data_IF_408067381858
#
_entry.id   IF_408067381858
#
_cell.length_a   1.000
_cell.length_b   1.000
_cell.length_c   1.000
_cell.angle_alpha   90.00
_cell.angle_beta   90.00
_cell.angle_gamma   90.00
#
_symmetry.space_group_name_H-M   'P 1'
#
loop_
_entity.id
_entity.type
_entity.pdbx_description
1 polymer ?
#
# COMPACT_ATOMS: atom_id res chain seq x y z
N UNK A 1 3.34 32.49 13.78
CA UNK A 1 5.43 31.73 13.51
C UNK A 1 5.25 30.04 13.85
N UNK A 2 4.28 29.72 14.42
CA UNK A 2 4.09 27.93 14.20
C UNK A 2 4.08 27.01 12.85
N UNK A 3 3.50 28.04 11.74
CA UNK A 3 2.76 27.68 10.54
C UNK A 3 4.12 27.77 9.58
N UNK A 4 5.10 28.66 10.10
CA UNK A 4 5.83 28.85 8.62
C UNK A 4 7.22 27.81 8.81
N UNK A 5 7.43 27.33 9.99
CA UNK A 5 8.35 26.57 10.67
C UNK A 5 7.88 24.79 10.23
N UNK A 6 6.49 24.62 10.63
CA UNK A 6 6.20 23.07 9.96
C UNK A 6 6.09 23.13 8.72
N UNK A 7 6.12 24.25 7.78
CA UNK A 7 6.22 24.34 6.55
C UNK A 7 7.51 24.09 6.08
N UNK A 8 8.51 24.82 6.00
CA UNK A 8 9.92 24.59 5.80
C UNK A 8 10.27 23.06 6.11
N UNK A 9 9.67 22.64 7.47
CA UNK A 9 10.63 21.22 7.70
C UNK A 9 9.61 20.14 7.01
N UNK A 10 8.30 20.38 6.26
CA UNK A 10 7.67 19.42 5.16
C UNK A 10 8.18 19.38 3.75
N UNK A 11 9.05 20.72 3.28
CA UNK A 11 9.82 20.70 2.02
C UNK A 11 10.77 19.99 2.51
N UNK A 12 11.81 20.28 3.28
CA UNK A 12 12.56 19.34 3.38
C UNK A 12 12.58 17.97 3.63
N UNK A 13 11.98 17.69 4.40
CA UNK A 13 11.57 15.64 4.34
C UNK A 13 11.04 15.54 2.94
N UNK A 14 10.10 16.16 2.35
CA UNK A 14 9.50 15.46 0.75
C UNK A 14 11.23 15.65 0.09
N UNK A 15 12.05 16.66 0.33
CA UNK A 15 13.14 17.01 -0.65
C UNK A 15 13.75 16.30 -0.19
N UNK A 16 14.35 15.64 0.58
CA UNK A 16 15.05 14.57 1.21
C UNK A 16 14.97 13.09 1.08
N UNK A 17 13.42 12.48 1.12
CA UNK A 17 12.59 11.53 0.25
C UNK A 17 13.16 11.77 -0.99
N UNK A 18 12.58 12.58 -1.65
CA UNK A 18 13.04 12.89 -2.97
C UNK A 18 14.30 12.60 -3.79
N UNK A 19 14.88 13.61 -3.12
CA UNK A 19 16.57 13.15 -3.51
C UNK A 19 17.50 11.50 -3.11
N UNK A 20 17.08 11.14 -2.24
CA UNK A 20 17.16 9.25 -1.76
C UNK A 20 16.94 8.32 -3.11
N UNK A 21 15.04 8.69 -3.13
CA UNK A 21 14.60 8.35 -4.47
C UNK A 21 15.29 8.59 -5.82
N UNK A 22 15.81 9.71 -6.15
CA UNK A 22 16.22 10.31 -6.85
C UNK A 22 17.50 9.62 -7.27
N UNK A 23 18.59 9.50 -6.38
CA UNK A 23 19.94 8.90 -6.05
C UNK A 23 19.85 7.48 -6.37
N UNK A 24 18.76 6.67 -5.94
CA UNK A 24 18.63 5.24 -5.71
C UNK A 24 18.08 5.02 -7.33
N UNK A 25 17.40 5.72 -8.08
CA UNK A 25 16.66 5.59 -9.47
C UNK A 25 18.03 5.40 -10.66
N UNK A 26 19.09 6.49 -9.94
CA UNK A 26 20.34 6.62 -11.07
C UNK A 26 20.91 5.40 -10.88
N UNK A 27 21.06 4.48 -9.80
CA UNK A 27 21.78 3.45 -9.62
C UNK A 27 20.66 2.58 -10.50
N UNK A 28 19.49 2.29 -10.37
CA UNK A 28 18.64 1.20 -10.98
C UNK A 28 18.15 1.33 -12.12
N UNK A 29 17.83 2.50 -13.00
CA UNK A 29 16.93 2.50 -14.03
C UNK A 29 18.07 2.01 -15.04
N UNK A 30 19.17 1.71 -14.98
CA UNK A 30 20.52 1.14 -16.27
C UNK A 30 19.50 0.22 -16.79
N UNK A 31 19.05 0.31 -18.23
CA UNK A 31 18.89 -0.97 -19.12
C UNK A 31 18.16 -1.93 -18.83
N UNK A 32 17.56 -2.56 -17.44
CA UNK A 32 16.75 -3.53 -17.36
C UNK A 32 15.41 -2.77 -16.79
N UNK A 33 14.16 -3.45 -17.48
CA UNK A 33 12.76 -3.24 -17.50
C UNK A 33 12.33 -2.98 -15.89
N UNK A 34 11.20 -2.65 -15.85
CA UNK A 34 10.73 -2.56 -14.84
C UNK A 34 10.51 -3.70 -13.35
N UNK A 35 10.27 -3.93 -12.40
CA UNK A 35 10.53 -4.66 -11.04
C UNK A 35 8.87 -6.00 -11.18
N UNK A 36 8.09 -5.50 -12.25
CA UNK A 36 7.40 -6.62 -12.29
C UNK A 36 6.92 -6.59 -13.65
N UNK A 37 5.96 -7.31 -14.12
CA UNK A 37 5.36 -7.17 -15.49
C UNK A 37 4.26 -6.55 -14.89
N UNK A 38 3.18 -6.37 -16.07
CA UNK A 38 2.28 -5.47 -15.42
C UNK A 38 0.88 -6.88 -15.54
N UNK A 39 -0.14 -6.46 -14.43
CA UNK A 39 -1.07 -8.02 -14.21
C UNK A 39 -2.23 -7.07 -14.29
N UNK A 40 -3.60 -8.12 -14.44
CA UNK A 40 -4.85 -7.61 -14.22
C UNK A 40 -5.46 -9.04 -13.23
N UNK A 41 -5.78 -8.23 -12.21
CA UNK A 41 -7.11 -8.89 -11.68
C UNK A 41 -8.45 -8.59 -12.17
N UNK A 42 -9.63 -9.05 -12.28
CA UNK A 42 -10.49 -8.87 -13.31
C UNK A 42 -11.89 -10.11 -13.01
N UNK A 43 -12.70 -9.40 -12.60
CA UNK A 43 -14.21 -9.79 -12.25
C UNK A 43 -15.43 -9.43 -13.09
N UNK A 44 -16.58 -9.60 -13.38
CA UNK A 44 -17.51 -8.42 -13.60
C UNK A 44 -17.61 -7.69 -12.87
N UNK A 45 -17.78 -7.08 -12.03
CA UNK A 45 -17.76 -5.68 -11.05
C UNK A 45 -16.79 -5.09 -11.14
N UNK A 46 -15.73 -5.45 -11.05
CA UNK A 46 -14.62 -5.15 -10.74
C UNK A 46 -13.34 -5.49 -11.64
N UNK A 47 -11.98 -4.57 -11.86
CA UNK A 47 -10.89 -4.67 -12.57
C UNK A 47 -9.78 -3.69 -11.77
N UNK A 48 -8.54 -4.51 -11.57
CA UNK A 48 -7.30 -4.32 -10.84
C UNK A 48 -6.21 -4.47 -11.44
N UNK A 49 -5.86 -3.08 -12.21
CA UNK A 49 -4.76 -3.37 -12.74
C UNK A 49 -3.58 -3.04 -12.09
N UNK A 50 -2.76 -3.42 -12.03
CA UNK A 50 -1.37 -3.46 -11.21
C UNK A 50 -0.54 -3.53 -12.18
N UNK A 51 0.22 -1.53 -11.78
CA UNK A 51 1.12 -0.97 -12.93
C UNK A 51 2.65 -0.49 -11.65
N UNK A 52 3.61 -1.44 -12.38
CA UNK A 52 4.83 -1.02 -11.23
C UNK A 52 5.43 -0.15 -11.67
N UNK A 53 6.06 0.67 -10.68
CA UNK A 53 6.79 1.85 -10.65
C UNK A 53 7.85 2.04 -9.96
N UNK A 54 8.77 2.90 -10.12
CA UNK A 54 10.14 3.22 -9.46
C UNK A 54 10.95 2.13 -9.00
N UNK A 55 11.32 1.25 -8.34
CA UNK A 55 12.28 0.01 -7.73
C UNK A 55 11.20 -1.07 -7.49
N UNK A 56 10.30 -0.75 -6.89
CA UNK A 56 9.70 -1.69 -6.44
C UNK A 56 7.89 -1.05 -5.61
N UNK A 57 7.28 0.07 -5.88
CA UNK A 57 5.94 0.73 -5.73
C UNK A 57 5.20 -0.11 -7.11
N UNK A 58 4.19 -0.33 -6.03
CA UNK A 58 2.69 -0.50 -7.07
C UNK A 58 1.66 0.57 -7.24
N UNK A 59 1.53 1.19 -7.98
CA UNK A 59 0.28 1.75 -8.41
C UNK A 59 -1.33 0.95 -8.65
N UNK A 60 -2.30 1.23 -8.98
CA UNK A 60 -3.46 0.51 -9.13
C UNK A 60 -4.56 1.05 -9.51
N UNK A 61 -4.47 1.08 -10.72
CA UNK A 61 -5.94 1.30 -12.03
C UNK A 61 -6.92 0.73 -11.52
N UNK A 62 -8.26 0.73 -10.85
CA UNK A 62 -9.02 0.17 -10.53
C UNK A 62 -10.60 1.08 -11.18
N UNK A 63 -10.47 -0.09 -11.71
CA UNK A 63 -12.30 0.03 -13.10
C UNK A 63 -13.12 -0.43 -12.35
N UNK A 64 -14.35 0.20 -12.56
CA UNK A 64 -15.58 -0.19 -12.51
C UNK A 64 -16.23 -0.80 -13.87
N UNK A 65 -16.75 -1.91 -13.50
CA UNK A 65 -16.91 -3.24 -14.54
C UNK A 65 -18.08 -2.59 -15.40
N UNK A 66 -19.16 -2.01 -14.93
CA UNK A 66 -20.26 -1.77 -15.34
C UNK A 66 -20.13 -0.25 -15.95
N UNK A 67 -19.53 0.58 -15.38
CA UNK A 67 -19.76 1.77 -15.89
C UNK A 67 -18.51 2.66 -16.66
N UNK A 68 -17.30 1.67 -16.34
CA UNK A 68 -16.50 1.95 -16.85
C UNK A 68 -15.61 3.38 -16.39
N UNK A 69 -16.02 3.75 -15.08
CA UNK A 69 -15.03 4.89 -14.25
C UNK A 69 -14.09 4.04 -13.58
N UNK A 70 -12.90 4.90 -13.35
CA UNK A 70 -12.14 4.51 -12.78
C UNK A 70 -11.19 5.04 -12.01
N UNK A 71 -10.54 4.59 -11.15
CA UNK A 71 -9.51 5.62 -10.10
C UNK A 71 -8.45 5.20 -10.09
N UNK A 72 -7.27 5.93 -10.02
CA UNK A 72 -6.06 5.28 -9.95
C UNK A 72 -5.37 5.64 -8.42
N UNK A 73 -4.69 4.34 -8.05
CA UNK A 73 -4.09 4.46 -6.20
C UNK A 73 -2.18 5.08 -6.66
N UNK A 74 -1.98 6.24 -5.54
CA UNK A 74 -0.79 6.19 -5.52
C UNK A 74 -0.05 6.26 -7.02
N UNK A 75 -0.40 7.61 -7.90
CA UNK A 75 -0.13 7.61 -9.07
C UNK A 75 1.46 8.46 -9.63
N UNK A 76 2.24 7.76 -8.64
CA UNK A 76 4.41 8.04 -8.85
C UNK A 76 4.42 8.48 -10.19
N UNK A 77 3.55 7.77 -11.26
CA UNK A 77 4.36 7.58 -13.05
C UNK A 77 3.24 7.79 -13.62
N UNK A 78 3.18 9.49 -13.83
CA UNK A 78 1.44 9.93 -14.50
C UNK A 78 1.32 9.26 -15.98
N UNK A 79 2.76 8.98 -16.74
CA UNK A 79 2.86 8.64 -18.28
C UNK A 79 2.66 7.39 -18.05
N UNK A 80 2.62 6.56 -16.89
CA UNK A 80 2.35 4.51 -17.40
C UNK A 80 0.76 4.65 -16.76
N UNK A 81 0.23 6.01 -16.03
CA UNK A 81 -1.22 5.74 -15.60
C UNK A 81 -2.13 6.05 -17.20
N UNK A 82 -1.60 7.56 -17.60
CA UNK A 82 -1.88 7.76 -19.07
C UNK A 82 -2.60 6.71 -19.54
N UNK A 83 -1.31 5.91 -19.61
CA UNK A 83 -1.12 5.31 -21.14
C UNK A 83 -2.07 3.93 -20.56
N UNK A 84 -2.51 3.35 -19.28
CA UNK A 84 -3.53 1.98 -19.07
C UNK A 84 -4.32 2.93 -19.07
N UNK A 85 -4.83 4.24 -18.79
CA UNK A 85 -6.13 4.86 -18.84
C UNK A 85 -6.51 4.74 -20.44
N UNK A 86 -5.47 4.55 -21.42
CA UNK A 86 -6.37 4.89 -23.04
C UNK A 86 -6.51 3.36 -23.25
N UNK A 87 -5.34 2.41 -23.18
CA UNK A 87 -5.22 1.33 -23.46
C UNK A 87 -6.68 0.37 -22.97
N UNK A 88 -7.08 0.72 -21.47
CA UNK A 88 -8.45 0.24 -20.77
C UNK A 88 -9.48 0.87 -21.54
N UNK A 89 -9.47 1.92 -22.16
CA UNK A 89 -10.28 2.50 -22.65
C UNK A 89 -11.31 3.04 -21.54
N UNK A 90 -11.08 3.55 -20.18
CA UNK A 90 -11.45 3.86 -18.91
C UNK A 90 -11.54 5.17 -19.05
N UNK A 91 -12.89 6.09 -18.09
CA UNK A 91 -13.05 6.96 -17.51
C UNK A 91 -12.42 6.96 -16.36
N UNK A 92 -10.70 7.74 -16.36
CA UNK A 92 -10.48 8.24 -14.88
C UNK A 92 -10.78 9.17 -14.38
N UNK A 93 -11.50 9.35 -13.03
CA UNK A 93 -12.32 10.40 -12.32
C UNK A 93 -11.48 10.42 -10.84
N UNK A 94 -10.66 9.87 -10.72
CA UNK A 94 -10.29 9.67 -9.18
C UNK A 94 -8.75 9.74 -9.20
N UNK A 95 -8.04 10.33 -7.99
CA UNK A 95 -6.93 9.77 -8.27
C UNK A 95 -7.35 9.44 -6.13
N UNK A 96 -6.33 8.59 -5.82
CA UNK A 96 -6.68 7.48 -3.92
C UNK A 96 -5.24 7.98 -4.14
N UNK A 97 -4.88 8.73 -3.16
CA UNK A 97 -3.60 8.87 -2.01
C UNK A 97 -3.51 8.24 -0.63
N UNK A 98 -2.51 7.35 -1.12
CA UNK A 98 -2.75 6.77 0.78
C UNK A 98 -2.30 7.38 1.59
N UNK A 99 -1.56 7.90 1.17
CA UNK A 99 -0.40 8.85 2.14
C UNK A 99 0.67 9.99 1.44
N UNK A 100 1.36 10.91 2.29
CA UNK A 100 1.92 11.85 1.51
C UNK A 100 3.43 11.77 0.98
N UNK A 101 3.60 10.59 1.26
CA UNK A 101 5.62 10.42 0.54
C UNK A 101 5.46 10.47 -0.84
N UNK A 102 6.30 10.74 -1.03
CA UNK A 102 6.74 11.18 -2.41
C UNK A 102 6.79 9.96 -3.53
N UNK A 103 7.08 8.75 -3.27
CA UNK A 103 6.92 7.38 -3.96
C UNK A 103 5.34 7.39 -4.27
N UNK A 104 4.34 7.75 -3.60
CA UNK A 104 2.81 7.88 -3.54
C UNK A 104 2.02 8.48 -4.23
N UNK A 105 2.56 10.24 -3.81
CA UNK A 105 1.77 11.44 -3.64
C UNK A 105 2.53 12.33 -4.99
N UNK A 106 4.07 11.51 -5.27
CA UNK A 106 4.70 12.66 -6.02
C UNK A 106 4.46 12.54 -7.47
N UNK A 107 3.26 12.34 -7.83
CA UNK A 107 2.83 12.46 -9.31
C UNK A 107 1.66 12.82 -9.55
N UNK A 108 0.84 13.55 -8.14
CA UNK A 108 -0.29 13.80 -8.45
C UNK A 108 -0.91 15.09 -9.10
N UNK A 109 0.23 15.95 -8.93
CA UNK A 109 -0.03 17.59 -9.40
C UNK A 109 0.63 16.96 -11.00
N UNK A 110 1.67 16.48 -11.30
CA UNK A 110 2.14 16.19 -12.79
C UNK A 110 0.56 15.89 -13.67
N UNK A 111 -0.03 14.86 -13.06
CA UNK A 111 -0.89 13.92 -13.48
C UNK A 111 -2.13 15.13 -13.82
N UNK A 112 -2.92 15.92 -12.50
CA UNK A 112 -3.28 16.96 -13.21
C UNK A 112 -3.14 18.13 -14.05
N UNK A 113 -2.09 18.02 -14.11
CA UNK A 113 -1.55 18.74 -15.34
C UNK A 113 -1.88 18.40 -16.93
N UNK A 114 -1.36 17.20 -16.61
CA UNK A 114 -1.60 15.77 -17.91
C UNK A 114 -3.00 15.84 -18.36
N UNK A 115 -3.40 15.45 -17.45
CA UNK A 115 -5.14 15.27 -17.72
C UNK A 115 -6.20 16.32 -18.22
N UNK A 116 -7.08 16.09 -18.93
CA UNK A 116 -7.75 16.85 -19.92
C UNK A 116 -8.98 17.22 -18.94
N UNK A 117 -9.37 16.76 -17.69
CA UNK A 117 -10.19 16.64 -17.36
C UNK A 117 -10.07 16.75 -15.91
N UNK A 118 -10.67 17.43 -15.39
CA UNK A 118 -10.92 17.74 -13.52
C UNK A 118 -10.79 16.33 -12.88
N UNK A 119 -9.77 15.94 -12.13
CA UNK A 119 -9.82 15.10 -10.93
C UNK A 119 -9.95 14.96 -9.89
N UNK A 120 -10.67 14.35 -9.05
CA UNK A 120 -10.82 14.24 -7.50
C UNK A 120 -9.70 13.61 -7.11
N UNK A 121 -8.51 14.53 -6.65
CA UNK A 121 -7.80 14.13 -5.03
C UNK A 121 -7.97 13.49 -3.76
N UNK A 122 -8.03 12.31 -3.73
CA UNK A 122 -8.35 12.16 -2.18
C UNK A 122 -7.13 11.93 -1.27
N UNK A 123 -7.09 11.92 -0.20
CA UNK A 123 -6.42 11.69 1.00
C UNK A 123 -6.59 12.09 1.90
N UNK A 124 -5.93 11.75 2.72
CA UNK A 124 -5.79 11.77 4.30
C UNK A 124 -5.08 13.03 5.30
N UNK A 125 -4.12 13.44 4.14
CA UNK A 125 -3.08 14.34 4.90
C UNK A 125 -3.03 16.02 3.69
N UNK A 126 -2.83 17.15 4.35
CA UNK A 126 -2.71 18.09 3.67
C UNK A 126 -1.31 18.31 2.97
N UNK A 127 -0.17 17.20 2.77
CA UNK A 127 1.10 17.32 2.15
C UNK A 127 0.72 16.87 1.37
N UNK A 128 -0.66 16.06 0.92
CA UNK A 128 -0.57 15.59 -0.87
C UNK A 128 -0.79 16.65 -1.78
N UNK A 129 0.37 16.59 -2.77
CA UNK A 129 0.22 17.46 -3.74
C UNK A 129 -0.97 17.21 -4.55
N UNK A 130 -1.71 18.43 -4.90
CA UNK A 130 -3.03 18.07 -5.84
C UNK A 130 -4.15 17.94 -5.08
N UNK A 131 -4.42 17.57 -4.15
CA UNK A 131 -5.47 17.30 -2.70
C UNK A 131 -6.21 18.17 -2.89
N UNK A 132 -7.60 17.60 -3.14
CA UNK A 132 -8.86 18.63 -3.38
C UNK A 132 -9.97 17.78 -2.69
N UNK A 133 -9.77 16.41 -2.42
CA UNK A 133 -10.83 15.80 -1.65
C UNK A 133 -9.95 15.49 -0.19
N UNK A 134 -10.22 16.10 1.52
CA UNK A 134 -9.64 15.31 2.25
C UNK A 134 -10.77 14.54 2.67
N UNK A 135 -10.52 13.40 3.28
CA UNK A 135 -11.13 12.18 3.54
C UNK A 135 -10.63 11.86 5.00
N UNK A 136 -11.72 11.30 6.00
CA UNK A 136 -11.43 10.41 7.58
C UNK A 136 -11.74 9.43 7.47
N UNK A 137 -11.79 8.75 8.88
CA UNK A 137 -12.42 7.79 9.16
C UNK A 137 -13.70 7.37 8.41
N UNK A 138 -13.89 6.41 7.99
CA UNK A 138 -15.59 6.00 7.38
C UNK A 138 -16.21 7.00 6.53
N UNK A 139 -15.11 7.67 5.54
CA UNK A 139 -15.85 8.74 4.81
C UNK A 139 -15.92 7.84 3.61
N UNK A 140 -17.05 7.84 2.88
CA UNK A 140 -17.62 7.02 1.42
C UNK A 140 -17.23 8.02 0.51
N UNK A 141 -16.96 7.49 -0.50
CA UNK A 141 -16.71 7.48 -1.79
C UNK A 141 -17.12 6.69 -3.09
N UNK A 142 -17.56 7.06 -4.49
CA UNK A 142 -18.08 5.67 -5.11
C UNK A 142 -17.08 5.85 -6.38
N UNK A 143 -16.37 4.33 -7.16
CA UNK A 143 -15.98 4.20 -8.17
C UNK A 143 -17.03 3.91 -9.32
N UNK A 144 -17.84 4.10 -10.13
CA UNK A 144 -19.56 3.96 -10.63
C UNK A 144 -20.15 3.20 -9.74
N UNK A 145 -20.18 2.13 -9.71
CA UNK A 145 -20.91 1.35 -9.08
C UNK A 145 -20.51 1.02 -7.72
N UNK A 146 -19.09 1.04 -7.60
CA UNK A 146 -18.43 0.49 -6.85
C UNK A 146 -18.05 1.32 -5.42
N UNK A 147 -18.60 0.79 -4.07
CA UNK A 147 -18.34 1.68 -2.78
C UNK A 147 -16.82 1.15 -2.10
N UNK A 148 -16.24 2.79 -2.36
CA UNK A 148 -15.54 2.82 -1.33
C UNK A 148 -15.28 3.46 0.01
N UNK A 149 -14.42 2.99 1.17
CA UNK A 149 -15.04 3.43 2.19
C UNK A 149 -13.39 3.67 2.99
N UNK A 150 -12.94 4.91 3.44
CA UNK A 150 -11.47 5.26 3.88
C UNK A 150 -11.41 4.56 5.13
N UNK A 151 -10.34 4.02 5.60
CA UNK A 151 -10.03 3.78 6.44
C UNK A 151 -8.87 4.26 6.94
N UNK A 152 -8.85 5.05 8.55
CA UNK A 152 -7.87 6.24 8.85
C UNK A 152 -6.80 5.12 9.87
N UNK A 153 -5.61 5.14 9.22
CA UNK A 153 -4.31 3.79 9.72
C UNK A 153 -3.41 4.59 9.51
N UNK A 154 -3.18 5.80 10.91
CA UNK A 154 -2.03 6.38 11.12
C UNK A 154 -1.12 5.44 11.91
N UNK A 155 0.46 5.40 11.44
CA UNK A 155 1.86 5.31 12.17
C UNK A 155 2.70 4.90 11.37
N UNK A 156 2.86 4.67 9.71
CA UNK A 156 3.79 5.20 8.68
C UNK A 156 3.67 6.31 8.80
N UNK A 157 2.59 6.95 8.54
CA UNK A 157 2.77 8.31 8.12
C UNK A 157 1.38 8.85 9.26
N UNK A 158 1.08 10.15 9.67
CA UNK A 158 0.19 10.12 10.32
C UNK A 158 -1.45 10.85 9.69
N UNK A 159 -1.05 10.99 8.37
CA UNK A 159 -2.27 10.81 7.72
C UNK A 159 -2.89 9.68 6.55
N UNK A 160 -2.46 8.66 7.07
CA UNK A 160 -2.04 7.51 6.05
C UNK A 160 -4.06 6.60 5.72
N UNK A 161 -3.96 6.91 4.96
CA UNK A 161 -5.40 6.19 4.40
C UNK A 161 -5.74 4.78 3.34
N UNK A 162 -5.97 3.80 4.36
CA UNK A 162 -6.42 2.66 3.17
C UNK A 162 -7.78 2.82 2.38
N UNK A 163 -7.64 2.54 1.44
CA UNK A 163 -9.40 2.28 0.71
C UNK A 163 -9.44 0.79 0.58
N UNK A 164 -10.89 0.94 1.05
CA UNK A 164 -11.88 -0.50 1.25
C UNK A 164 -12.96 -0.45 -0.16
N UNK A 165 -12.53 -0.89 -0.93
CA UNK A 165 -13.23 -1.22 -1.95
C UNK A 165 -14.36 -2.39 -2.33
N UNK A 166 -15.80 -2.04 -2.53
CA UNK A 166 -16.31 -3.26 -2.55
C UNK A 166 -17.40 -3.25 -4.20
N UNK A 167 -17.61 -4.24 -4.30
CA UNK A 167 -18.86 -3.97 -5.34
C UNK A 167 -20.04 -4.97 -4.58
N UNK A 168 -21.44 -4.48 -5.22
CA UNK A 168 -22.49 -5.34 -5.23
C UNK A 168 -22.63 -7.10 -5.09
N UNK A 169 -21.55 -7.21 -6.47
CA UNK A 169 -21.81 -8.91 -6.36
C UNK A 169 -20.85 -9.84 -5.10
N UNK A 170 -19.92 -8.98 -4.25
CA UNK A 170 -19.56 -9.57 -3.26
C UNK A 170 -18.03 -9.33 -3.40
N UNK A 171 -17.12 -8.26 -4.58
CA UNK A 171 -16.19 -8.33 -4.83
C UNK A 171 -15.27 -7.60 -3.71
N UNK A 172 -14.62 -7.67 -2.75
CA UNK A 172 -14.00 -6.71 -1.53
C UNK A 172 -12.45 -6.98 -1.79
N UNK A 173 -12.19 -5.29 -2.06
CA UNK A 173 -10.86 -5.11 -2.26
C UNK A 173 -9.83 -3.99 -1.54
N UNK A 174 -8.83 -4.02 -0.40
CA UNK A 174 -8.33 -3.15 0.35
C UNK A 174 -6.73 -2.68 -0.20
N UNK A 175 -7.16 -1.41 -0.51
CA UNK A 175 -5.55 -0.46 -0.91
C UNK A 175 -4.75 -0.20 0.24
N UNK A 176 -3.58 -0.64 1.33
CA UNK A 176 -3.28 -0.63 2.01
C UNK A 176 -1.89 0.07 2.23
N UNK A 177 -1.35 0.79 0.82
CA UNK A 177 -0.43 1.80 0.76
C UNK A 177 0.83 0.83 2.05
N UNK A 178 1.39 1.90 2.72
CA UNK A 178 2.80 1.40 3.88
C UNK A 178 2.25 1.31 4.79
N UNK A 179 0.83 1.19 5.11
CA UNK A 179 0.08 0.14 6.55
C UNK A 179 0.68 -1.23 6.74
N UNK A 180 -0.26 -2.11 5.22
CA UNK A 180 0.05 -3.73 5.56
C UNK A 180 0.59 -3.90 4.30
N UNK A 181 1.97 -4.35 4.59
CA UNK A 181 2.43 -5.33 3.16
C UNK A 181 2.13 -6.89 3.64
N UNK A 182 2.35 -7.52 2.01
CA UNK A 182 2.72 -9.21 2.38
C UNK A 182 3.73 -9.59 3.27
N UNK A 183 3.16 -10.23 4.28
CA UNK A 183 4.43 -10.46 5.59
C UNK A 183 4.71 -9.72 5.92
N UNK A 184 4.57 -8.38 6.06
CA UNK A 184 5.13 -7.50 6.92
C UNK A 184 4.00 -6.05 6.88
N UNK A 185 4.38 -4.95 7.66
CA UNK A 185 3.94 -3.65 8.02
C UNK A 185 5.14 -2.19 7.55
N UNK A 186 4.39 -1.01 7.46
CA UNK A 186 5.16 -0.12 7.49
C UNK A 186 6.35 -0.11 8.30
N UNK A 187 7.39 1.01 7.90
CA UNK A 187 8.22 1.27 9.60
C UNK A 187 7.12 2.37 10.22
N UNK A 188 7.50 2.76 11.77
CA UNK A 188 6.76 3.61 12.13
C UNK A 188 7.43 5.40 12.00
N UNK A 189 7.89 5.85 10.95
CA UNK A 189 7.82 6.55 10.94
C UNK A 189 7.31 7.93 11.41
N UNK A 190 6.22 8.11 11.56
CA UNK A 190 5.02 9.27 12.43
C UNK A 190 4.30 9.00 13.80
N UNK A 191 4.21 7.30 13.89
CA UNK A 191 3.50 6.70 14.84
C UNK A 191 4.30 6.20 15.77
N UNK A 192 3.42 4.57 16.73
CA UNK A 192 3.76 4.16 18.21
C UNK A 192 3.20 2.49 16.85
N UNK A 193 3.75 1.97 18.03
CA UNK A 193 3.02 0.32 17.99
C UNK A 193 1.84 0.52 18.40
N UNK A 194 0.96 0.86 19.21
CA UNK A 194 0.01 0.92 19.73
C UNK A 194 -0.90 1.01 18.27
N UNK A 195 -0.30 2.65 17.77
CA UNK A 195 -1.20 2.91 16.74
C UNK A 195 -1.33 1.62 15.21
N UNK A 196 -0.21 0.92 14.87
CA UNK A 196 0.18 -0.18 14.17
C UNK A 196 -0.53 -1.22 14.55
N UNK A 197 -1.00 -1.49 15.76
CA UNK A 197 -1.89 -2.88 16.41
C UNK A 197 -3.14 -2.26 16.14
N UNK A 198 -3.95 -0.74 16.49
CA UNK A 198 -5.09 -0.55 16.05
C UNK A 198 -5.53 -0.75 14.01
N UNK A 199 -4.09 -0.55 13.87
CA UNK A 199 -4.72 -0.27 12.16
C UNK A 199 -4.65 -1.76 11.59
N UNK A 200 -3.72 -2.89 12.05
CA UNK A 200 -3.39 -4.11 11.93
C UNK A 200 -4.38 -4.87 11.87
N UNK A 201 -4.67 -4.84 13.40
CA UNK A 201 -5.10 -6.14 14.30
C UNK A 201 -6.90 -5.64 14.81
N UNK A 202 -6.62 -4.30 14.92
CA UNK A 202 -8.05 -4.10 15.05
C UNK A 202 -8.67 -3.75 14.12
N UNK A 203 -8.51 -3.23 12.91
CA UNK A 203 -9.29 -2.17 11.77
C UNK A 203 -9.01 -3.40 10.65
N UNK A 204 -7.67 -3.34 10.03
CA UNK A 204 -7.73 -4.25 8.75
C UNK A 204 -8.43 -5.57 8.76
N UNK A 205 -7.94 -6.51 10.00
CA UNK A 205 -8.44 -7.93 10.32
C UNK A 205 -9.38 -8.28 10.40
N UNK A 206 -10.45 -6.83 10.78
CA UNK A 206 -11.72 -7.00 10.99
C UNK A 206 -12.74 -7.00 9.74
N UNK A 207 -12.12 -6.86 8.53
CA UNK A 207 -12.14 -6.82 6.95
C UNK A 207 -12.62 -8.37 6.82
N UNK A 208 -13.30 -8.76 5.99
CA UNK A 208 -13.81 -10.24 5.35
C UNK A 208 -12.53 -10.73 4.98
N UNK A 209 -12.37 -11.78 5.57
CA UNK A 209 -11.33 -12.76 5.68
C UNK A 209 -10.80 -13.09 4.24
N UNK A 210 -12.02 -12.84 3.01
CA UNK A 210 -11.68 -13.31 1.52
C UNK A 210 -11.50 -11.87 0.98
N UNK A 211 -10.94 -10.65 1.35
CA UNK A 211 -11.05 -9.35 1.35
C UNK A 211 -9.67 -9.49 0.80
N UNK A 212 -9.33 -8.73 -0.33
CA UNK A 212 -7.99 -8.94 -0.88
C UNK A 212 -7.25 -7.31 -1.04
N UNK A 213 -5.94 -8.13 -0.71
CA UNK A 213 -4.99 -6.88 -0.02
C UNK A 213 -4.05 -6.36 -1.23
N UNK A 214 -3.57 -5.45 -1.58
CA UNK A 214 -3.21 -4.50 -2.62
C UNK A 214 -2.26 -3.33 -1.79
N UNK A 215 -0.88 -3.79 -1.52
CA UNK A 215 0.13 -3.03 -0.83
C UNK A 215 1.12 -1.86 -1.73
N UNK A 216 1.57 -1.11 -1.00
CA UNK A 216 2.37 0.26 -1.64
C UNK A 216 3.60 -0.95 -2.70
N UNK A 217 4.18 -1.71 -1.48
CA UNK A 217 5.81 -2.09 -2.35
C UNK A 217 5.68 -3.90 -2.87
N UNK A 218 6.90 -4.17 -3.72
CA UNK A 218 6.91 -5.61 -3.85
C UNK A 218 7.94 -5.73 -2.57
N UNK A 219 7.75 -6.04 -1.38
CA UNK A 219 8.74 -6.45 0.16
C UNK A 219 8.52 -8.29 -0.11
N UNK A 220 7.70 -8.72 -0.14
CA UNK A 220 7.17 -10.01 -0.20
C UNK A 220 8.59 -11.27 0.24
N UNK A 221 9.03 -11.28 -0.77
CA UNK A 221 9.90 -12.05 -0.24
C UNK A 221 11.12 -11.39 0.95
N UNK A 222 11.43 -10.49 1.20
CA UNK A 222 12.20 -10.06 2.65
C UNK A 222 11.44 -9.91 3.15
N UNK A 223 10.30 -9.77 3.92
CA UNK A 223 8.99 -9.73 4.56
C UNK A 223 8.98 -10.93 5.19
N UNK A 224 8.50 -12.24 4.32
CA UNK A 224 8.72 -13.78 4.65
C UNK A 224 9.90 -13.97 5.04
N UNK A 225 11.58 -13.69 4.49
CA UNK A 225 12.35 -13.97 5.07
C UNK A 225 12.15 -13.59 6.50
N UNK A 226 12.18 -12.24 7.13
CA UNK A 226 11.61 -12.36 8.13
C UNK A 226 10.47 -13.11 9.30
N UNK A 227 9.58 -13.02 8.35
CA UNK A 227 8.34 -13.95 8.88
C UNK A 227 8.71 -15.05 9.53
N UNK A 228 9.86 -15.94 8.43
CA UNK A 228 10.38 -17.18 9.11
C UNK A 228 11.58 -16.96 10.23
N UNK A 229 11.99 -16.18 10.01
CA UNK A 229 12.62 -15.87 11.41
C UNK A 229 12.26 -15.91 12.63
N UNK A 230 11.10 -15.52 12.62
CA UNK A 230 9.75 -15.14 13.44
C UNK A 230 9.09 -16.26 13.76
N UNK A 231 8.87 -17.31 12.99
CA UNK A 231 7.93 -18.68 13.03
C UNK A 231 8.69 -19.31 12.27
N UNK A 232 9.57 -20.34 12.48
CA UNK A 232 10.61 -20.86 11.61
C UNK A 232 9.71 -22.48 11.56
N UNK A 233 8.51 -22.69 11.87
CA UNK A 233 7.93 -23.46 12.36
C UNK A 233 6.27 -23.37 11.27
N UNK A 234 6.18 -22.21 11.46
CA UNK A 234 4.55 -21.81 10.21
C UNK A 234 5.31 -22.16 8.92
N UNK A 235 4.35 -23.30 8.39
CA UNK A 235 4.48 -24.01 6.81
C UNK A 235 3.86 -23.15 5.83
N UNK A 236 3.22 -21.79 6.43
CA UNK A 236 2.24 -21.21 5.40
C UNK A 236 3.41 -20.01 5.18
N UNK A 237 4.26 -19.87 5.98
CA UNK A 237 4.94 -18.75 5.48
C UNK A 237 6.21 -19.45 4.44
N UNK A 238 6.87 -20.77 4.36
CA UNK A 238 7.47 -21.27 3.88
C UNK A 238 7.04 -21.57 2.21
N UNK A 239 5.86 -21.98 2.54
CA UNK A 239 4.78 -22.67 1.10
C UNK A 239 4.39 -20.80 0.44
N UNK A 240 4.66 -19.80 1.09
CA UNK A 240 4.37 -18.29 0.65
C UNK A 240 5.76 -18.20 0.44
N UNK A 241 6.96 -18.49 0.41
CA UNK A 241 8.13 -18.10 -0.07
C UNK A 241 8.19 -18.58 -1.12
N UNK A 242 8.10 -19.89 -1.04
CA UNK A 242 8.67 -20.73 -3.06
C UNK A 242 7.52 -20.13 -3.46
N UNK A 243 6.02 -20.22 -3.48
CA UNK A 243 5.32 -19.29 -4.32
C UNK A 243 5.64 -17.69 -4.67
N UNK A 244 6.14 -17.30 -3.78
CA UNK A 244 6.89 -15.81 -4.20
C UNK A 244 7.78 -16.22 -5.19
N UNK A 245 8.88 -17.09 -4.87
CA UNK A 245 9.89 -16.45 -5.54
C UNK A 245 9.74 -17.38 -7.23
N UNK A 246 8.68 -18.03 -7.41
CA UNK A 246 8.73 -18.58 -8.62
C UNK A 246 7.94 -17.46 -9.57
N UNK A 247 6.92 -16.84 -8.89
CA UNK A 247 6.13 -15.10 -9.32
C UNK A 247 7.19 -14.38 -9.72
N UNK A 248 8.18 -14.23 -8.61
CA UNK A 248 10.13 -13.39 -8.94
C UNK A 248 10.67 -13.74 -10.01
N UNK A 249 10.31 -14.67 -9.67
CA UNK A 249 11.88 -15.75 -11.24
C UNK A 249 11.00 -14.84 -12.85
N UNK A 250 9.96 -14.86 -12.81
CA UNK A 250 8.77 -14.10 -14.14
C UNK A 250 8.74 -12.94 -14.11
N UNK A 251 9.22 -12.33 -13.18
CA UNK A 251 9.05 -10.64 -12.72
C UNK A 251 7.32 -10.65 -12.24
N UNK A 252 6.28 -11.85 -12.25
CA UNK A 252 5.10 -11.31 -11.40
C UNK A 252 5.20 -10.89 -10.23
N UNK A 253 4.18 -9.64 -9.93
CA UNK A 253 3.94 -9.09 -8.95
C UNK A 253 3.38 -10.28 -7.67
N UNK A 254 3.83 -10.12 -6.50
CA UNK A 254 3.00 -10.96 -5.24
C UNK A 254 1.93 -10.38 -5.08
N UNK A 255 1.47 -9.61 -5.25
CA UNK A 255 0.33 -8.79 -4.85
C UNK A 255 -0.92 -9.38 -5.95
N UNK A 256 -1.82 -9.46 -5.16
CA UNK A 256 -2.33 -9.32 -3.81
C UNK A 256 -2.80 -10.66 -3.02
N UNK A 257 -2.53 -10.74 -1.58
CA UNK A 257 -3.11 -11.33 -0.71
C UNK A 257 -4.56 -11.17 -0.48
N UNK A 258 -4.64 -12.01 0.70
CA UNK A 258 -6.11 -11.74 1.48
C UNK A 258 -5.97 -11.45 3.08
N UNK A 259 -7.23 -10.94 3.59
CA UNK A 259 -6.90 -10.83 4.98
C UNK A 259 -6.70 -12.25 5.59
N UNK A 260 -7.52 -13.26 5.19
CA UNK A 260 -6.93 -14.64 6.21
C UNK A 260 -5.62 -15.07 5.71
N UNK A 261 -5.43 -14.33 4.69
CA UNK A 261 -3.63 -15.17 4.42
C UNK A 261 -2.84 -14.49 5.10
N UNK A 262 -3.12 -12.97 5.18
CA UNK A 262 -2.03 -12.02 5.99
C UNK A 262 -2.14 -12.57 7.83
N UNK A 263 -3.05 -12.92 8.39
CA UNK A 263 -3.40 -13.37 9.31
C UNK A 263 -2.55 -14.41 9.81
N UNK A 264 -2.33 -15.70 8.56
CA UNK A 264 -1.99 -17.06 8.64
C UNK A 264 -0.04 -16.69 8.46
N UNK A 265 0.56 -15.63 8.34
CA UNK A 265 1.82 -15.47 8.44
C UNK A 265 2.71 -14.51 9.03
N UNK A 266 1.42 -13.27 8.76
CA UNK A 266 2.41 -11.83 8.41
C UNK A 266 2.38 -11.59 10.23
N UNK A 267 4.02 -11.91 10.70
CA UNK A 267 3.97 -11.68 12.52
C UNK A 267 3.68 -10.32 12.80
N UNK A 268 3.66 -9.55 12.43
CA UNK A 268 2.59 -7.95 12.81
C UNK A 268 1.65 -7.78 12.68
N UNK A 269 0.42 -8.69 11.83
CA UNK A 269 -0.64 -9.37 12.02
C UNK A 269 -1.29 -10.47 13.86
N UNK A 270 0.36 -11.39 13.67
CA UNK A 270 -0.03 -12.54 14.47
C UNK A 270 0.26 -11.86 15.90
N UNK A 271 0.43 -10.87 16.81
CA UNK A 271 1.45 -10.54 17.70
C UNK A 271 0.39 -11.00 19.09
N UNK A 272 -0.62 -11.18 19.12
CA UNK A 272 -1.09 -11.45 19.90
C UNK A 272 -1.12 -13.42 20.27
N UNK A 273 0.18 -14.02 19.10
CA UNK A 273 0.15 -15.15 19.21
C UNK A 273 0.89 -15.74 19.86
N UNK A 274 1.04 -17.25 20.54
CA UNK A 274 1.96 -17.58 21.76
C UNK A 274 3.49 -17.63 21.06
N UNK A 275 3.09 -18.14 19.60
CA UNK A 275 4.77 -18.29 18.90
C UNK A 275 5.26 -16.92 18.86
N UNK A 276 4.95 -16.05 17.97
CA UNK A 276 5.12 -14.33 17.95
C UNK A 276 5.76 -13.93 19.49
N UNK A 277 5.05 -13.80 20.48
CA UNK A 277 5.17 -13.27 21.55
C UNK A 277 6.45 -13.66 22.73
N UNK A 278 6.40 -15.50 22.00
CA UNK A 278 7.49 -16.18 22.76
C UNK A 278 8.74 -15.55 21.84
N UNK A 279 9.24 -15.10 20.69
CA UNK A 279 10.00 -15.11 19.93
C UNK A 279 10.58 -13.52 20.65
N UNK A 280 9.58 -12.47 20.35
CA UNK A 280 9.66 -11.49 21.06
C UNK A 280 10.02 -11.25 22.56
N UNK A 281 9.95 -12.34 23.30
CA UNK A 281 9.81 -11.63 24.44
C UNK A 281 8.91 -11.45 25.13
N UNK A 282 7.93 -11.26 25.02
CA UNK A 282 7.14 -10.20 25.37
C UNK A 282 5.78 -10.90 25.99
N UNK A 283 4.49 -10.60 26.26
CA UNK A 283 2.88 -11.52 26.22
C UNK A 283 2.38 -10.01 25.98
N UNK A 284 2.46 -9.10 25.48
CA UNK A 284 1.46 -8.14 25.45
C UNK A 284 1.14 -7.75 23.61
N UNK A 285 0.28 -7.83 23.26
CA UNK A 285 0.22 -7.86 21.97
C UNK A 285 1.37 -6.14 21.26
N UNK A 286 1.02 -5.27 22.02
CA UNK A 286 1.23 -3.64 21.48
C UNK A 286 2.92 -3.78 21.75
N UNK A 287 3.18 -4.34 22.88
CA UNK A 287 4.77 -4.73 22.99
C UNK A 287 5.91 -5.54 22.38
N UNK A 288 4.71 -6.32 21.91
CA UNK A 288 5.38 -7.08 20.58
C UNK A 288 5.30 -6.63 19.27
N UNK A 289 4.47 -6.18 18.44
CA UNK A 289 4.63 -5.40 17.47
C UNK A 289 5.52 -3.82 17.71
N UNK A 290 5.85 -3.58 18.83
CA UNK A 290 7.40 -2.82 18.93
C UNK A 290 8.34 -3.47 18.63
N UNK A 291 8.73 -4.78 19.61
CA UNK A 291 9.67 -5.64 19.36
C UNK A 291 9.90 -5.86 18.18
N UNK A 292 8.89 -6.40 17.65
CA UNK A 292 9.23 -7.13 16.09
C UNK A 292 9.87 -5.98 14.97
N UNK A 293 9.05 -4.93 15.46
CA UNK A 293 8.97 -3.43 14.75
C UNK A 293 10.41 -2.95 14.61
N UNK A 294 10.98 -2.49 15.70
CA UNK A 294 12.48 -2.96 15.77
C UNK A 294 13.74 -3.58 15.66
N UNK A 295 13.23 -4.89 15.62
CA UNK A 295 13.74 -6.00 15.00
C UNK A 295 14.22 -6.30 13.56
N UNK A 296 13.17 -6.11 12.90
CA UNK A 296 12.61 -6.23 11.21
C UNK A 296 13.63 -5.11 10.81
N UNK A 297 13.87 -4.08 11.57
CA UNK A 297 14.13 -2.34 10.93
C UNK A 297 15.65 -2.27 11.05
N UNK A 298 16.18 -3.60 11.61
CA UNK A 298 17.45 -3.85 11.58
C UNK A 298 18.11 -5.59 10.78
N UNK A 299 17.18 -6.20 10.95
CA UNK A 299 17.19 -7.15 9.92
C UNK A 299 17.90 -7.54 8.92
N UNK A 300 18.75 -8.23 8.72
CA UNK A 300 19.52 -8.80 7.34
C UNK A 300 19.13 -10.10 7.22
N UNK A 301 18.62 -10.38 6.19
CA UNK A 301 17.94 -11.85 5.09
C UNK A 301 19.43 -12.19 4.98
#
# INVERSE_FOLDING_TARGET
>A
MLSFWSRFRNVLLQNASAVYFQAQKLRSVGIHGMHSSVEDLKTEAMQVKILPALQDNYMYLIICGSTREAAIVDPVYPDTVLQAVKDENVKLKKVLTTHHHWDHAGGNEKLLQMFSLPLEVYGGDNRIGGLNCMVKQNDHLKIGNLDVTCLFTPCHTSGHICYYVQSATGDRYVFTGDTLFQGGCGRFFEGTADQMYDALCKQLSSLPDDTKVFCGHEYTLQNMSYALHVEPHNENILKRIEWAKLRRATKSPTVPSTIAQEKSWNPFMRVHEPSVQKHAQQTDPIRTMGSLRKEKDNFKA
#
